data_IF_192981466777
#
_entry.id   IF_192981466777
#
_cell.length_a   1.000
_cell.length_b   1.000
_cell.length_c   1.000
_cell.angle_alpha   90.00
_cell.angle_beta   90.00
_cell.angle_gamma   90.00
#
_symmetry.space_group_name_H-M   'P 1'
#
loop_
_entity.id
_entity.type
_entity.pdbx_description
1 polymer ?
#
# COMPACT_ATOMS: atom_id res chain seq x y z
N UNK A 1 8.97 1.82 -31.59
CA UNK A 1 8.16 0.67 -32.09
C UNK A 1 7.76 -0.23 -30.63
N UNK A 2 6.29 -0.22 -30.15
CA UNK A 2 5.87 -0.68 -28.96
C UNK A 2 6.48 -2.79 -29.31
N UNK A 3 7.18 -2.98 -28.58
CA UNK A 3 6.93 -4.96 -28.81
C UNK A 3 5.77 -5.35 -27.87
N UNK A 4 5.23 -6.05 -28.73
CA UNK A 4 4.03 -6.66 -28.74
C UNK A 4 4.44 -8.02 -27.57
N UNK A 5 3.70 -8.26 -27.07
CA UNK A 5 2.95 -9.14 -25.28
C UNK A 5 2.97 -10.60 -26.55
N UNK A 6 3.88 -11.47 -26.40
CA UNK A 6 3.51 -13.21 -26.42
C UNK A 6 3.55 -13.88 -24.70
N UNK A 7 1.79 -13.56 -25.16
CA UNK A 7 1.78 -13.78 -23.60
C UNK A 7 1.16 -15.91 -23.73
N UNK A 8 1.02 -15.80 -24.95
CA UNK A 8 1.20 -17.50 -24.99
C UNK A 8 2.08 -18.26 -24.53
N UNK A 9 3.09 -17.20 -25.09
CA UNK A 9 5.08 -18.16 -24.89
C UNK A 9 5.41 -17.63 -23.70
N UNK A 10 4.69 -16.41 -22.65
CA UNK A 10 4.80 -16.39 -21.45
C UNK A 10 4.42 -17.44 -20.52
N UNK A 11 3.08 -17.90 -21.07
CA UNK A 11 2.10 -18.45 -20.03
C UNK A 11 3.56 -20.10 -20.49
N UNK A 12 3.28 -20.62 -21.53
CA UNK A 12 4.46 -21.17 -21.42
C UNK A 12 5.63 -21.84 -20.89
N UNK A 13 6.33 -20.38 -20.53
CA UNK A 13 7.47 -20.66 -20.02
C UNK A 13 7.16 -20.38 -18.28
N UNK A 14 6.49 -19.51 -17.91
CA UNK A 14 6.28 -19.23 -16.56
C UNK A 14 4.88 -19.96 -16.02
N UNK A 15 4.13 -20.31 -16.49
CA UNK A 15 3.00 -20.92 -15.90
C UNK A 15 2.96 -22.33 -15.41
N UNK A 16 3.94 -22.57 -14.96
CA UNK A 16 4.79 -23.63 -13.92
C UNK A 16 4.38 -23.34 -12.33
N UNK A 17 4.08 -24.87 -11.76
CA UNK A 17 4.48 -24.64 -10.14
C UNK A 17 5.53 -24.34 -9.76
N UNK A 18 6.20 -24.67 -10.04
CA UNK A 18 7.98 -24.66 -9.89
C UNK A 18 8.24 -23.12 -9.89
N UNK A 19 7.50 -22.05 -10.60
CA UNK A 19 7.88 -20.85 -10.59
C UNK A 19 6.93 -19.81 -9.88
N UNK A 20 5.86 -20.59 -9.48
CA UNK A 20 4.57 -20.01 -8.84
C UNK A 20 5.02 -18.64 -7.92
N UNK A 21 6.01 -19.57 -6.98
CA UNK A 21 6.57 -18.15 -5.64
C UNK A 21 7.58 -17.47 -6.46
N UNK A 22 7.98 -17.87 -7.44
CA UNK A 22 8.97 -16.37 -8.22
C UNK A 22 7.99 -15.45 -8.26
N UNK A 23 7.04 -15.74 -9.44
CA UNK A 23 6.23 -14.71 -9.83
C UNK A 23 5.48 -14.21 -8.73
N UNK A 24 4.75 -14.89 -7.25
CA UNK A 24 4.16 -14.39 -6.14
C UNK A 24 5.22 -13.20 -5.80
N UNK A 25 6.21 -13.18 -5.63
CA UNK A 25 7.69 -12.56 -5.16
C UNK A 25 7.91 -11.42 -6.34
N UNK A 26 7.73 -11.11 -7.67
CA UNK A 26 7.85 -10.08 -8.38
C UNK A 26 6.85 -9.31 -8.44
N UNK A 27 5.87 -9.90 -8.33
CA UNK A 27 3.96 -9.43 -7.90
C UNK A 27 4.14 -8.54 -6.85
N UNK A 28 4.34 -9.10 -5.38
CA UNK A 28 4.66 -8.68 -4.42
C UNK A 28 5.93 -7.66 -4.53
N UNK A 29 6.88 -7.26 -4.85
CA UNK A 29 7.60 -6.81 -4.97
C UNK A 29 7.17 -5.63 -5.81
N UNK A 30 6.89 -5.69 -7.25
CA UNK A 30 6.39 -4.87 -7.71
C UNK A 30 5.12 -3.51 -7.32
N UNK A 31 4.21 -4.42 -6.47
CA UNK A 31 3.37 -4.00 -5.52
C UNK A 31 3.50 -2.58 -4.73
N UNK A 32 4.79 -3.55 -4.68
CA UNK A 32 5.52 -2.60 -2.85
C UNK A 32 6.13 -1.21 -3.15
N UNK A 33 6.74 -0.90 -4.68
CA UNK A 33 7.39 -0.41 -5.21
C UNK A 33 8.83 -0.98 -4.83
N UNK A 34 9.58 -1.86 -4.45
CA UNK A 34 10.56 -2.42 -4.38
C UNK A 34 11.81 -2.59 -5.48
N UNK A 35 12.80 -1.69 -5.36
CA UNK A 35 13.28 -1.24 -6.20
C UNK A 35 14.95 -1.89 -6.02
N UNK A 36 15.11 -2.86 -5.35
CA UNK A 36 16.41 -3.27 -5.28
C UNK A 36 17.31 -4.17 -6.47
N UNK A 37 18.41 -4.60 -6.70
CA UNK A 37 18.55 -5.04 -8.18
C UNK A 37 18.38 -6.78 -8.04
N UNK A 38 18.09 -7.70 -6.74
CA UNK A 38 17.50 -8.95 -6.64
C UNK A 38 17.08 -9.48 -5.72
N UNK A 39 16.42 -10.25 -5.51
CA UNK A 39 16.03 -10.59 -4.74
C UNK A 39 15.96 -12.35 -4.06
N UNK A 40 15.71 -12.65 -3.22
CA UNK A 40 16.63 -14.11 -2.45
C UNK A 40 15.59 -14.57 -2.15
N UNK A 41 15.42 -15.97 -2.92
CA UNK A 41 14.24 -17.16 -2.65
C UNK A 41 14.98 -18.07 -1.48
N UNK A 42 14.43 -18.25 -0.12
CA UNK A 42 14.96 -18.89 0.52
C UNK A 42 14.28 -20.67 0.78
N UNK A 43 14.94 -21.67 1.02
CA UNK A 43 14.47 -22.91 1.20
C UNK A 43 14.24 -23.44 -0.44
N UNK A 44 14.55 -23.39 -1.83
CA UNK A 44 13.61 -23.54 -3.03
C UNK A 44 13.51 -25.23 -2.77
N UNK A 45 12.66 -25.52 -3.43
CA UNK A 45 12.57 -26.99 -3.60
C UNK A 45 13.55 -27.39 -4.43
N UNK A 46 13.83 -28.77 -5.27
CA UNK A 46 13.85 -28.96 -5.92
C UNK A 46 14.20 -29.10 -7.53
N UNK A 47 12.48 -28.63 -7.83
CA UNK A 47 11.80 -28.20 -8.90
C UNK A 47 11.94 -27.05 -8.72
N UNK A 48 11.58 -26.02 -8.00
CA UNK A 48 12.23 -24.81 -7.95
C UNK A 48 13.38 -24.28 -8.51
N UNK A 49 14.37 -25.18 -7.73
CA UNK A 49 15.72 -24.81 -8.27
C UNK A 49 16.07 -24.96 -9.77
N UNK A 50 15.45 -26.20 -10.51
CA UNK A 50 15.55 -26.84 -12.05
C UNK A 50 15.05 -25.85 -12.57
N UNK A 51 13.61 -25.16 -12.71
CA UNK A 51 12.89 -24.46 -13.02
C UNK A 51 13.68 -23.06 -13.22
N UNK A 52 14.29 -22.53 -12.20
CA UNK A 52 14.94 -21.01 -11.54
C UNK A 52 16.32 -21.18 -12.64
N UNK A 53 17.06 -22.43 -12.20
CA UNK A 53 18.19 -22.35 -13.43
C UNK A 53 17.67 -22.68 -14.65
N UNK A 54 17.11 -23.84 -15.39
CA UNK A 54 16.87 -23.97 -16.61
C UNK A 54 15.99 -21.88 -17.30
N UNK A 55 15.43 -21.77 -16.32
CA UNK A 55 14.96 -20.01 -16.89
C UNK A 55 16.08 -19.27 -17.10
N UNK A 56 17.15 -19.16 -16.56
CA UNK A 56 18.15 -18.53 -16.15
C UNK A 56 19.09 -18.92 -17.23
N UNK A 57 19.14 -19.51 -17.82
CA UNK A 57 20.23 -20.71 -18.54
C UNK A 57 21.35 -20.86 -17.47
N UNK A 58 21.17 -21.05 -16.22
CA UNK A 58 22.86 -21.47 -15.03
C UNK A 58 22.70 -23.15 -15.07
N UNK A 59 23.55 -23.64 -14.46
CA UNK A 59 23.44 -24.79 -13.48
C UNK A 59 22.69 -24.68 -12.32
N UNK A 60 22.17 -26.03 -11.86
CA UNK A 60 21.34 -25.87 -11.00
C UNK A 60 22.13 -25.66 -9.26
N UNK A 61 22.03 -24.70 -8.61
CA UNK A 61 23.18 -24.78 -7.60
C UNK A 61 22.29 -25.51 -5.90
N UNK A 62 23.14 -25.98 -4.89
CA UNK A 62 23.19 -26.26 -4.15
C UNK A 62 22.68 -25.91 -3.15
N UNK A 63 23.01 -24.41 -2.66
CA UNK A 63 22.96 -23.72 -1.68
C UNK A 63 21.42 -23.52 -0.81
N UNK A 64 21.06 -23.29 -0.03
CA UNK A 64 20.15 -23.36 0.95
C UNK A 64 18.86 -22.02 0.38
N UNK A 65 19.56 -21.13 -0.49
CA UNK A 65 19.13 -19.87 -1.03
C UNK A 65 19.42 -19.61 -2.86
N UNK A 66 18.21 -19.37 -3.34
CA UNK A 66 18.98 -18.55 -5.00
C UNK A 66 18.57 -16.90 -4.52
N UNK A 67 19.77 -16.53 -5.05
CA UNK A 67 19.53 -15.03 -5.32
C UNK A 67 19.29 -15.36 -6.78
N UNK A 68 18.20 -14.00 -7.11
CA UNK A 68 18.01 -13.99 -8.59
C UNK A 68 18.14 -11.93 -9.07
N UNK A 69 18.61 -12.05 -9.70
CA UNK A 69 18.70 -10.31 -10.13
C UNK A 69 17.65 -10.34 -10.87
N UNK A 70 17.20 -9.07 -10.74
CA UNK A 70 16.05 -8.39 -11.79
C UNK A 70 16.40 -8.47 -13.28
N UNK A 71 17.64 -8.12 -13.86
CA UNK A 71 18.32 -8.01 -14.61
C UNK A 71 18.70 -9.32 -15.05
N UNK A 72 19.24 -10.37 -14.44
CA UNK A 72 18.70 -11.46 -15.47
C UNK A 72 17.62 -12.35 -16.17
N UNK A 73 16.39 -11.66 -14.74
CA UNK A 73 15.02 -12.08 -15.85
C UNK A 73 14.46 -10.74 -16.60
N UNK A 74 14.95 -9.95 -17.02
CA UNK A 74 15.37 -8.54 -17.67
C UNK A 74 15.33 -9.59 -18.88
N UNK A 75 16.51 -9.91 -18.65
CA UNK A 75 17.43 -10.56 -19.91
C UNK A 75 16.78 -11.56 -20.70
N UNK A 76 16.14 -12.57 -20.36
CA UNK A 76 15.22 -13.88 -20.38
C UNK A 76 13.84 -13.07 -21.44
N UNK A 77 13.11 -12.01 -20.67
CA UNK A 77 12.09 -11.39 -21.22
C UNK A 77 12.94 -10.84 -22.63
N UNK A 78 13.67 -10.09 -22.75
CA UNK A 78 14.29 -9.04 -23.75
C UNK A 78 14.69 -10.51 -25.03
N UNK A 79 15.68 -11.36 -24.59
CA UNK A 79 16.25 -12.36 -25.55
C UNK A 79 15.22 -13.28 -25.76
N UNK A 80 13.79 -13.37 -25.35
CA UNK A 80 12.53 -14.88 -25.79
C UNK A 80 12.13 -13.30 -26.27
N UNK A 81 11.95 -12.02 -26.98
CA UNK A 81 11.07 -11.03 -27.40
C UNK A 81 9.65 -11.09 -26.96
N UNK A 82 9.21 -11.31 -25.50
CA UNK A 82 8.13 -12.14 -24.48
C UNK A 82 7.36 -11.41 -24.16
N UNK A 83 7.98 -10.04 -24.12
CA UNK A 83 6.90 -8.73 -23.45
C UNK A 83 8.35 -7.46 -23.75
N UNK A 84 7.83 -5.96 -23.97
CA UNK A 84 8.82 -4.70 -23.75
C UNK A 84 9.74 -4.96 -22.11
N UNK A 85 9.28 -5.32 -21.06
CA UNK A 85 9.51 -5.30 -20.19
C UNK A 85 8.80 -6.27 -18.99
N UNK A 86 9.68 -6.84 -17.87
CA UNK A 86 9.49 -7.70 -17.10
C UNK A 86 8.19 -7.30 -16.00
N UNK A 87 8.22 -5.99 -16.07
CA UNK A 87 6.43 -5.75 -15.72
C UNK A 87 5.33 -6.39 -15.99
N UNK A 88 5.42 -5.46 -17.41
CA UNK A 88 4.40 -5.86 -18.61
C UNK A 88 4.77 -7.53 -18.44
N UNK A 89 5.24 -8.01 -18.43
CA UNK A 89 4.93 -9.50 -18.37
C UNK A 89 4.52 -10.48 -17.27
N UNK A 90 4.53 -9.94 -15.75
CA UNK A 90 4.17 -10.13 -14.69
C UNK A 90 2.86 -9.56 -14.49
N UNK A 91 2.55 -8.69 -15.39
CA UNK A 91 0.95 -8.37 -15.21
C UNK A 91 0.05 -9.19 -16.18
N UNK A 92 1.09 -9.31 -17.77
CA UNK A 92 -0.06 -10.50 -18.73
C UNK A 92 -0.59 -11.49 -17.57
N UNK A 93 0.86 -12.21 -16.95
CA UNK A 93 0.53 -13.55 -16.29
C UNK A 93 -0.45 -13.62 -15.26
N UNK A 94 -0.48 -12.70 -14.07
CA UNK A 94 -1.22 -12.37 -12.68
C UNK A 94 -1.95 -11.29 -12.73
N UNK A 95 -2.76 -10.79 -13.93
CA UNK A 95 -3.06 -9.76 -14.34
C UNK A 95 -2.52 -8.36 -13.32
N UNK A 96 -3.47 -7.01 -13.42
CA UNK A 96 -3.37 -5.97 -13.34
C UNK A 96 -2.66 -5.66 -11.57
N UNK A 97 -1.00 -5.43 -12.15
CA UNK A 97 -0.76 -5.09 -10.38
C UNK A 97 -1.04 -4.18 -9.77
N UNK A 98 -1.19 -4.22 -8.30
CA UNK A 98 -1.58 -2.84 -7.23
C UNK A 98 -0.42 -1.94 -7.45
N UNK A 99 -0.64 -0.86 -6.86
CA UNK A 99 0.12 0.03 -6.50
C UNK A 99 0.12 0.49 -5.00
N UNK A 100 0.83 -0.23 -3.90
CA UNK A 100 0.60 -0.65 -2.81
C UNK A 100 1.31 0.41 -2.36
N UNK A 101 1.86 1.54 -2.80
CA UNK A 101 2.98 2.26 -2.18
C UNK A 101 2.06 3.81 -2.50
N UNK A 102 1.49 3.93 -3.80
CA UNK A 102 0.58 4.94 -3.69
C UNK A 102 -0.84 5.19 -2.94
N UNK A 103 -1.57 3.75 -2.92
CA UNK A 103 -2.85 3.68 -1.87
C UNK A 103 -2.15 4.05 -0.04
N UNK A 104 -1.24 3.18 -0.20
CA UNK A 104 -0.50 4.58 1.64
C UNK A 104 -0.27 5.76 1.08
N UNK A 105 0.62 5.94 0.26
CA UNK A 105 1.03 7.77 0.52
C UNK A 105 -0.86 8.49 -0.16
N UNK A 106 -1.81 8.03 -0.59
CA UNK A 106 -3.19 8.73 -0.58
C UNK A 106 -3.36 8.48 1.09
N UNK A 107 -3.79 6.47 1.49
CA UNK A 107 -3.99 6.92 2.86
C UNK A 107 -3.43 8.03 3.71
N UNK A 108 -1.96 8.41 3.70
CA UNK A 108 -1.38 9.18 4.43
C UNK A 108 -1.38 10.20 4.45
N UNK A 109 -2.38 11.07 2.59
CA UNK A 109 -2.80 12.42 2.02
C UNK A 109 -3.83 12.45 2.80
N UNK A 110 -4.71 11.53 3.03
CA UNK A 110 -5.87 12.12 3.48
C UNK A 110 -5.93 11.79 5.08
N UNK A 111 -5.17 11.14 5.90
CA UNK A 111 -5.05 11.39 7.45
C UNK A 111 -4.40 12.49 7.40
N UNK A 112 -4.07 13.11 6.82
CA UNK A 112 -2.69 14.38 6.88
C UNK A 112 -4.00 15.52 6.66
N UNK A 113 -4.06 15.60 5.30
CA UNK A 113 -5.35 16.84 4.96
C UNK A 113 -6.58 16.40 6.18
N UNK A 114 -7.17 15.81 7.28
CA UNK A 114 -8.15 15.60 8.21
C UNK A 114 -7.27 16.49 9.16
N UNK A 115 -6.16 16.40 9.35
CA UNK A 115 -5.49 17.32 11.08
C UNK A 115 -4.99 18.98 10.34
N UNK A 116 -4.84 18.87 8.75
CA UNK A 116 -4.14 20.49 8.43
C UNK A 116 -5.28 21.34 8.21
N UNK A 117 -6.83 20.66 7.73
CA UNK A 117 -8.11 21.62 7.56
C UNK A 117 -8.24 21.65 9.02
N UNK A 118 -8.26 21.08 10.10
CA UNK A 118 -8.28 21.69 11.62
C UNK A 118 -7.27 22.52 11.86
N UNK A 119 -5.89 22.56 11.31
CA UNK A 119 -4.96 23.59 11.90
C UNK A 119 -5.35 24.96 10.92
N UNK A 120 -5.98 24.96 10.12
CA UNK A 120 -6.64 26.02 9.05
C UNK A 120 -7.59 26.94 10.06
N UNK A 121 -8.60 26.32 10.71
CA UNK A 121 -10.10 26.40 11.14
C UNK A 121 -9.76 27.29 12.23
N UNK A 122 -8.91 28.03 12.84
CA UNK A 122 -8.78 29.18 13.67
C UNK A 122 -8.78 28.20 15.24
N UNK A 123 -6.96 27.99 15.82
CA UNK A 123 -6.94 27.47 16.88
C UNK A 123 -7.28 28.60 18.32
N UNK A 124 -8.09 28.48 19.29
CA UNK A 124 -8.41 28.44 19.88
C UNK A 124 -7.57 28.13 21.05
N UNK A 125 -6.49 29.28 21.62
CA UNK A 125 -5.20 29.15 22.94
C UNK A 125 -5.66 28.03 23.96
N UNK A 126 -4.88 27.23 23.48
CA UNK A 126 -4.81 25.79 24.85
C UNK A 126 -5.43 24.36 23.63
N UNK A 127 -5.70 24.35 22.58
CA UNK A 127 -6.22 23.12 21.71
C UNK A 127 -5.19 22.53 21.39
N UNK A 128 -4.11 22.95 21.69
CA UNK A 128 -2.89 22.16 20.86
C UNK A 128 -2.58 20.96 21.51
N UNK A 129 -2.64 20.76 23.08
CA UNK A 129 -2.48 19.61 23.65
C UNK A 129 -3.53 18.47 23.61
N UNK A 130 -4.31 19.21 23.53
CA UNK A 130 -5.87 18.28 22.79
C UNK A 130 -5.42 17.61 21.39
N UNK A 131 -4.96 18.52 20.58
CA UNK A 131 -5.05 18.04 19.43
C UNK A 131 -3.86 17.11 19.12
N UNK A 132 -2.63 17.08 19.84
CA UNK A 132 -1.54 16.46 20.29
C UNK A 132 -1.92 15.05 20.34
N UNK A 133 -2.68 15.14 21.56
CA UNK A 133 -3.00 13.62 22.00
C UNK A 133 -4.22 13.01 20.97
N UNK A 134 -4.93 13.51 20.63
CA UNK A 134 -5.86 13.21 19.45
C UNK A 134 -4.75 12.36 18.16
N UNK A 135 -3.97 12.93 17.72
CA UNK A 135 -3.00 12.61 17.14
C UNK A 135 -2.32 11.37 17.90
N UNK A 136 -1.77 11.36 18.36
CA UNK A 136 -0.97 10.30 19.12
C UNK A 136 -1.51 8.96 19.71
N UNK A 137 -2.59 9.04 20.30
CA UNK A 137 -3.95 8.29 20.69
C UNK A 137 -4.26 7.35 19.55
N UNK A 138 -4.78 7.93 18.74
CA UNK A 138 -5.17 7.20 17.52
C UNK A 138 -6.56 7.10 17.78
N UNK A 139 -7.86 7.67 18.75
CA UNK A 139 -8.61 7.78 19.00
C UNK A 139 -9.59 8.59 17.65
N UNK A 140 -9.24 9.29 17.44
CA UNK A 140 -9.89 9.94 15.86
C UNK A 140 -9.76 9.23 14.71
N UNK A 141 -9.44 8.12 14.19
CA UNK A 141 -8.73 7.04 13.65
C UNK A 141 -10.15 5.97 13.63
N UNK A 142 -9.74 5.70 15.22
CA UNK A 142 -10.99 4.59 15.74
C UNK A 142 -12.37 4.75 16.24
N UNK A 143 -12.68 5.74 16.52
CA UNK A 143 -14.11 6.34 16.23
C UNK A 143 -14.92 6.41 14.69
N UNK A 144 -13.94 6.85 13.65
CA UNK A 144 -14.08 6.95 12.24
C UNK A 144 -14.03 5.98 11.82
N UNK A 145 -13.84 4.63 12.29
CA UNK A 145 -13.37 3.33 11.55
C UNK A 145 -12.71 3.34 10.54
N UNK A 146 -11.23 4.13 10.40
CA UNK A 146 -10.34 4.44 9.35
C UNK A 146 -11.24 5.05 8.23
N UNK A 147 -11.96 5.60 8.30
CA UNK A 147 -12.40 6.51 7.24
C UNK A 147 -12.52 7.95 7.52
N UNK A 148 -11.51 8.76 6.58
CA UNK A 148 -11.16 9.93 6.89
C UNK A 148 -12.17 10.90 6.44
N UNK A 149 -13.28 11.06 5.95
CA UNK A 149 -13.93 11.62 5.58
C UNK A 149 -15.05 11.68 6.75
N UNK A 150 -15.45 10.34 7.55
CA UNK A 150 -15.98 10.29 8.91
C UNK A 150 -15.08 10.98 10.22
N UNK A 151 -14.03 10.98 9.84
CA UNK A 151 -12.71 11.50 10.97
C UNK A 151 -13.13 13.50 10.78
N UNK A 152 -13.09 14.05 9.86
CA UNK A 152 -13.57 15.37 9.38
C UNK A 152 -14.64 15.62 9.95
N UNK A 153 -15.54 15.03 9.89
CA UNK A 153 -16.54 15.37 10.40
C UNK A 153 -16.98 14.91 11.94
N UNK A 154 -16.65 14.68 12.46
CA UNK A 154 -16.29 14.42 13.86
C UNK A 154 -15.36 15.24 14.51
N UNK A 155 -14.49 15.37 13.65
CA UNK A 155 -13.34 16.80 14.18
C UNK A 155 -14.07 17.91 14.11
N UNK A 156 -15.11 18.61 12.92
CA UNK A 156 -15.51 19.65 13.15
C UNK A 156 -16.74 19.57 13.97
N UNK A 157 -17.52 18.37 14.41
CA UNK A 157 -18.36 18.63 15.63
C UNK A 157 -17.20 19.03 16.68
N UNK A 158 -16.14 18.16 17.31
CA UNK A 158 -15.60 18.61 18.06
C UNK A 158 -15.55 19.81 18.58
N UNK A 159 -14.97 20.73 17.41
CA UNK A 159 -14.30 22.18 17.38
C UNK A 159 -15.87 22.71 17.75
N UNK A 160 -16.81 22.35 16.94
CA UNK A 160 -17.87 23.66 17.20
C UNK A 160 -18.14 23.44 18.34
N UNK A 161 -18.18 21.92 19.04
CA UNK A 161 -18.32 22.67 20.64
C UNK A 161 -17.72 22.74 22.19
N UNK A 162 -16.67 22.93 21.21
CA UNK A 162 -15.30 23.42 22.01
C UNK A 162 -15.30 24.96 21.91
N UNK A 163 -16.22 25.79 20.58
CA UNK A 163 -16.15 26.99 20.72
C UNK A 163 -17.22 27.78 21.51
N UNK A 164 -18.35 26.77 21.58
CA UNK A 164 -19.32 27.09 22.63
C UNK A 164 -18.84 27.25 23.78
N UNK A 165 -17.61 27.06 24.44
CA UNK A 165 -16.98 26.51 26.38
C UNK A 165 -16.66 27.78 26.39
N UNK A 166 -16.70 28.67 27.41
CA UNK A 166 -17.21 27.48 28.38
C UNK A 166 -18.62 28.10 28.43
N UNK A 167 -20.01 26.79 28.20
CA UNK A 167 -21.28 27.17 27.80
C UNK A 167 -21.96 27.78 29.44
N UNK A 168 -22.54 28.62 29.18
CA UNK A 168 -23.19 29.60 30.52
C UNK A 168 -23.91 28.34 31.47
N UNK A 169 -23.74 27.60 31.90
CA UNK A 169 -24.36 26.83 32.81
C UNK A 169 -25.21 26.11 32.27
N UNK A 170 -25.18 25.57 30.75
CA UNK A 170 -25.75 24.18 29.93
C UNK A 170 -25.44 23.24 30.40
N UNK A 171 -26.03 22.11 30.54
CA UNK A 171 -25.61 20.48 30.58
C UNK A 171 -25.47 20.35 29.24
N UNK A 172 -24.62 19.14 29.18
CA UNK A 172 -23.61 18.76 28.02
C UNK A 172 -24.90 18.04 27.35
N UNK A 173 -25.76 17.66 27.59
CA UNK A 173 -26.95 16.72 26.49
C UNK A 173 -27.43 18.21 25.88
N UNK A 174 -27.95 19.41 26.49
CA UNK A 174 -28.05 20.78 25.61
C UNK A 174 -27.42 21.12 25.15
N UNK A 175 -26.02 21.12 25.48
CA UNK A 175 -25.04 21.70 24.62
C UNK A 175 -24.65 20.88 22.88
N UNK A 176 -24.84 19.65 23.00
CA UNK A 176 -24.54 18.72 22.39
C UNK A 176 -25.84 19.04 21.12
N UNK A 177 -27.28 18.65 21.96
CA UNK A 177 -28.16 18.83 20.64
C UNK A 177 -28.35 20.35 20.38
N UNK A 178 -27.88 21.14 20.94
CA UNK A 178 -27.73 22.80 20.40
C UNK A 178 -26.60 22.97 19.30
N UNK A 179 -25.58 22.17 19.34
CA UNK A 179 -24.48 22.32 18.85
C UNK A 179 -24.08 21.31 17.32
N UNK A 180 -24.70 19.91 17.41
CA UNK A 180 -24.69 18.92 16.60
C UNK A 180 -25.92 18.18 16.35
N UNK A 181 -27.28 18.59 16.87
CA UNK A 181 -28.25 18.44 16.40
C UNK A 181 -28.67 16.96 16.96
N UNK A 182 -27.61 16.35 18.09
CA UNK A 182 -27.99 14.70 19.29
C UNK A 182 -27.86 15.56 20.13
N UNK A 183 -28.54 14.66 21.13
CA UNK A 183 -28.24 15.29 22.61
C UNK A 183 -27.11 14.21 23.01
N UNK A 184 -26.86 13.34 22.13
CA UNK A 184 -25.90 11.93 22.21
C UNK A 184 -24.99 11.76 21.95
#
# INVERSE_FOLDING_TARGET
MTRAIDHARLKRIFDKPALARLLTRLQTRFERGIDGPSFTLPHPTLDERKAIASLLGRPTGSGRSIRIAITDLEDVIQRGELAPDLRTAVESLRGPLKNLASEKAAEQQAWQAVFDDMEAEINPPGIEAWRDKLRTDGLLKRLAKGDPQAATILLHQALSVIRQLPGQGQTLSTLAANTLGDAH
#
